data_IF_979002963263
#
_entry.id   IF_979002963263
#
_cell.length_a   1.000
_cell.length_b   1.000
_cell.length_c   1.000
_cell.angle_alpha   90.00
_cell.angle_beta   90.00
_cell.angle_gamma   90.00
#
_symmetry.space_group_name_H-M   'P 1'
#
loop_
_entity.id
_entity.type
_entity.pdbx_description
1 polymer ?
#
# COMPACT_ATOMS: atom_id res chain seq x y z
N UNK A 1 2.86 6.96 -24.61
CA UNK A 1 2.93 7.60 -23.47
C UNK A 1 2.03 6.74 -22.64
N UNK A 2 2.78 6.09 -21.50
CA UNK A 2 2.29 5.23 -20.65
C UNK A 2 0.73 5.63 -20.08
N UNK A 3 -0.46 5.14 -20.02
CA UNK A 3 -1.62 5.23 -19.56
C UNK A 3 -1.82 6.65 -18.65
N UNK A 4 -0.97 6.19 -17.45
CA UNK A 4 -0.55 6.92 -15.99
C UNK A 4 -0.22 8.55 -16.78
N UNK A 5 0.80 8.70 -17.42
CA UNK A 5 1.61 9.95 -17.79
C UNK A 5 0.47 10.79 -18.62
N UNK A 6 -0.81 10.35 -19.10
CA UNK A 6 -2.13 10.35 -19.43
C UNK A 6 -3.24 11.38 -18.50
N UNK A 7 -3.37 10.22 -17.81
CA UNK A 7 -3.79 10.40 -16.80
C UNK A 7 -3.19 11.77 -15.78
N UNK A 8 -2.42 11.77 -15.57
CA UNK A 8 -1.54 13.13 -14.70
C UNK A 8 -1.85 14.45 -15.17
N UNK A 9 -2.11 14.38 -16.89
CA UNK A 9 -1.96 15.58 -17.55
C UNK A 9 -3.62 15.52 -17.89
N UNK A 10 -4.24 14.65 -17.41
CA UNK A 10 -5.61 15.19 -17.65
C UNK A 10 -6.87 15.83 -16.98
N UNK A 11 -7.70 16.44 -17.70
CA UNK A 11 -9.17 17.59 -16.57
C UNK A 11 -9.38 16.76 -15.21
N UNK A 12 -9.60 15.30 -15.51
CA UNK A 12 -10.18 14.50 -14.38
C UNK A 12 -8.60 14.41 -12.78
N UNK A 13 -7.66 14.61 -13.39
CA UNK A 13 -6.64 14.23 -12.16
C UNK A 13 -6.85 16.23 -11.98
N UNK A 14 -6.38 17.08 -12.73
CA UNK A 14 -6.43 18.07 -12.15
C UNK A 14 -7.56 18.49 -10.98
N UNK A 15 -9.18 18.48 -11.40
CA UNK A 15 -9.69 18.74 -10.45
C UNK A 15 -10.00 17.89 -9.32
N UNK A 16 -9.70 16.56 -9.40
CA UNK A 16 -9.62 15.15 -8.13
C UNK A 16 -8.58 16.32 -7.24
N UNK A 17 -7.30 16.72 -7.91
CA UNK A 17 -6.11 17.23 -6.93
C UNK A 17 -6.82 18.53 -5.97
N UNK A 18 -7.58 19.05 -6.92
CA UNK A 18 -8.13 20.48 -6.38
C UNK A 18 -8.86 20.35 -5.17
N UNK A 19 -10.12 19.32 -5.56
CA UNK A 19 -11.10 19.13 -4.48
C UNK A 19 -10.37 18.55 -3.24
N UNK A 20 -9.54 17.42 -3.70
CA UNK A 20 -8.87 16.86 -2.45
C UNK A 20 -7.82 18.00 -1.67
N UNK A 21 -7.52 18.27 -2.11
CA UNK A 21 -6.87 20.08 -1.55
C UNK A 21 -7.30 21.05 -1.20
N UNK A 22 -8.42 21.63 -1.34
CA UNK A 22 -10.07 22.05 -0.88
C UNK A 22 -10.37 21.47 0.77
N UNK A 23 -10.40 20.12 0.46
CA UNK A 23 -10.85 19.44 1.85
C UNK A 23 -10.00 19.35 2.92
N UNK A 24 -8.95 19.38 2.60
CA UNK A 24 -7.58 18.81 3.26
C UNK A 24 -6.92 20.14 3.80
N UNK A 25 -7.26 21.51 3.35
CA UNK A 25 -7.48 22.58 3.84
C UNK A 25 -8.83 23.17 4.46
N UNK A 26 -9.48 22.29 4.78
CA UNK A 26 -10.40 23.27 5.16
C UNK A 26 -11.87 23.80 4.86
N UNK A 27 -11.49 23.98 3.55
CA UNK A 27 -12.09 24.91 2.50
C UNK A 27 -14.08 24.93 2.69
N UNK A 28 -14.61 25.89 3.07
CA UNK A 28 -16.20 25.57 2.69
C UNK A 28 -16.10 25.49 1.12
N UNK A 29 -16.98 24.12 0.99
CA UNK A 29 -17.08 23.74 -0.47
C UNK A 29 -18.70 23.41 -0.52
N UNK A 30 -19.33 23.35 -2.07
CA UNK A 30 -20.65 23.11 -2.25
C UNK A 30 -20.69 21.76 -1.62
N UNK A 31 -21.82 20.84 -1.74
CA UNK A 31 -21.71 19.36 -1.35
C UNK A 31 -21.16 18.51 -2.85
N UNK A 32 -21.34 19.07 -4.09
CA UNK A 32 -20.46 18.71 -5.34
C UNK A 32 -19.31 18.46 -5.27
N UNK A 33 -18.64 19.64 -4.65
CA UNK A 33 -17.42 19.67 -4.51
C UNK A 33 -17.05 18.95 -3.82
N UNK A 34 -17.30 18.11 -2.45
CA UNK A 34 -16.29 17.09 -2.04
C UNK A 34 -15.90 15.95 -2.51
N UNK A 35 -14.47 15.21 -2.36
CA UNK A 35 -13.70 14.66 -2.69
C UNK A 35 -14.32 13.37 -2.21
N UNK A 36 -15.03 12.62 -2.96
CA UNK A 36 -15.12 11.43 -3.01
C UNK A 36 -13.89 10.22 -3.51
N UNK A 37 -13.74 9.36 -3.01
CA UNK A 37 -13.08 8.23 -3.24
C UNK A 37 -13.54 6.37 -2.87
N UNK A 38 -13.77 5.88 -4.15
CA UNK A 38 -14.26 4.66 -3.80
C UNK A 38 -13.01 3.96 -3.61
N UNK A 39 -12.74 3.13 -2.92
CA UNK A 39 -11.23 2.53 -2.66
C UNK A 39 -11.13 0.70 -2.83
N UNK A 40 -11.45 0.24 -4.27
CA UNK A 40 -11.44 -0.85 -4.98
C UNK A 40 -10.28 -1.43 -5.32
N UNK A 41 -8.99 -0.47 -5.12
CA UNK A 41 -7.26 -1.61 -5.32
C UNK A 41 -6.77 -1.07 -3.72
N UNK A 42 -7.35 -2.38 -3.18
CA UNK A 42 -6.79 -2.62 -1.86
C UNK A 42 -5.72 -3.02 -2.33
N UNK A 43 -4.74 -2.89 -1.72
CA UNK A 43 -3.23 -3.44 -1.60
C UNK A 43 -2.48 -4.90 -1.02
N UNK A 44 -3.90 -4.93 -0.58
CA UNK A 44 -3.92 -6.60 0.24
C UNK A 44 -4.56 -7.56 -0.56
N UNK A 45 -4.09 -9.02 0.36
CA UNK A 45 -4.70 -10.33 -0.19
C UNK A 45 -6.25 -10.64 0.35
N UNK A 46 -6.32 -10.09 1.60
CA UNK A 46 -8.10 -9.68 2.05
C UNK A 46 -8.92 -8.95 1.49
N UNK A 47 -10.18 -10.36 0.84
CA UNK A 47 -11.16 -9.48 0.06
C UNK A 47 -10.85 -9.70 -1.58
N UNK A 48 -9.69 -10.13 -1.54
CA UNK A 48 -9.45 -10.64 -3.46
C UNK A 48 -10.26 -11.93 -3.83
N UNK A 49 -10.12 -12.09 -5.04
CA UNK A 49 -10.09 -12.82 -5.43
C UNK A 49 -9.16 -14.10 -5.78
N UNK A 50 -9.55 -15.41 -5.04
CA UNK A 50 -8.63 -15.95 -4.87
C UNK A 50 -7.45 -17.01 -6.02
N UNK A 51 -8.78 -16.76 -7.16
CA UNK A 51 -8.08 -17.28 -8.48
C UNK A 51 -7.34 -15.66 -9.37
N UNK A 52 -7.63 -14.97 -8.56
CA UNK A 52 -6.74 -13.48 -9.65
C UNK A 52 -5.86 -12.94 -8.93
N UNK A 53 -5.88 -13.68 -7.80
CA UNK A 53 -4.66 -12.55 -6.44
C UNK A 53 -3.37 -13.81 -6.95
N UNK A 54 -2.32 -13.32 -7.35
CA UNK A 54 -0.96 -13.78 -7.73
C UNK A 54 -0.47 -14.05 -6.44
N UNK A 55 -0.20 -15.26 -6.49
CA UNK A 55 0.50 -16.64 -5.53
C UNK A 55 1.42 -15.77 -5.10
N UNK A 56 2.45 -14.98 -6.33
CA UNK A 56 4.21 -14.70 -6.01
C UNK A 56 3.60 -12.93 -5.15
N UNK A 57 2.30 -12.72 -5.14
CA UNK A 57 2.33 -11.31 -4.84
C UNK A 57 3.47 -10.69 -3.42
N UNK A 58 3.57 -11.53 -2.69
CA UNK A 58 4.24 -11.42 -1.30
C UNK A 58 5.88 -11.85 -1.97
N UNK A 59 6.02 -12.38 -2.75
CA UNK A 59 7.51 -13.02 -3.10
C UNK A 59 8.31 -12.33 -4.30
N UNK A 60 7.40 -11.69 -4.94
CA UNK A 60 7.86 -10.61 -6.15
C UNK A 60 7.23 -9.82 -6.35
N UNK A 61 8.75 -8.22 -6.66
CA UNK A 61 7.76 -7.12 -5.94
C UNK A 61 7.42 -7.27 -7.68
N UNK A 62 7.77 -7.62 -8.79
CA UNK A 62 7.19 -7.12 -10.07
C UNK A 62 5.83 -8.06 -10.11
N UNK A 63 5.41 -9.10 -9.54
CA UNK A 63 4.26 -9.57 -9.21
C UNK A 63 2.92 -8.64 -8.50
N UNK A 64 3.75 -7.97 -7.66
CA UNK A 64 3.00 -7.25 -6.81
C UNK A 64 2.67 -5.69 -7.76
N UNK A 65 3.22 -5.16 -8.65
CA UNK A 65 3.45 -3.98 -9.02
C UNK A 65 2.46 -4.50 -10.58
N UNK A 66 2.50 -5.50 -10.96
CA UNK A 66 1.35 -5.85 -12.47
C UNK A 66 0.49 -5.79 -11.18
N UNK A 67 -0.21 -6.73 -10.45
CA UNK A 67 -1.18 -6.64 -10.32
C UNK A 67 -2.18 -5.25 -9.35
N UNK A 68 -1.39 -4.24 -8.62
CA UNK A 68 -1.40 -2.86 -8.18
C UNK A 68 -1.78 -1.82 -10.06
N UNK A 69 -0.57 -2.09 -10.70
CA UNK A 69 -0.97 -1.31 -11.65
C UNK A 69 -2.57 -1.34 -12.78
N UNK A 70 -2.59 -2.88 -12.50
CA UNK A 70 -4.06 -3.60 -13.44
C UNK A 70 -5.67 -3.27 -12.49
N UNK A 71 -5.19 -2.98 -11.36
CA UNK A 71 -6.67 -2.66 -10.11
C UNK A 71 -6.64 -0.80 -10.53
N UNK A 72 -5.57 -0.14 -10.67
CA UNK A 72 -5.34 1.29 -10.92
C UNK A 72 -6.11 1.68 -12.18
N UNK A 73 -5.56 0.52 -13.32
CA UNK A 73 -6.54 0.84 -14.52
C UNK A 73 -7.85 0.82 -14.66
N UNK A 74 -8.40 -0.45 -14.30
CA UNK A 74 -9.44 -1.22 -14.09
C UNK A 74 -10.43 0.13 -12.81
N UNK A 75 -9.55 0.58 -12.00
CA UNK A 75 -10.64 1.89 -11.66
C UNK A 75 -10.82 2.80 -12.28
N UNK A 76 -9.26 3.27 -13.17
CA UNK A 76 -9.99 4.59 -13.54
C UNK A 76 -10.58 4.56 -15.12
N UNK A 77 -10.79 3.29 -15.20
CA UNK A 77 -11.92 2.74 -16.34
C UNK A 77 -12.87 2.87 -16.28
N UNK A 78 -13.65 2.36 -14.87
CA UNK A 78 -14.81 1.73 -14.49
C UNK A 78 -15.60 2.88 -13.23
N UNK A 79 -14.55 3.64 -12.83
CA UNK A 79 -15.32 4.84 -11.88
C UNK A 79 -14.69 6.23 -11.72
N UNK A 80 -15.80 7.27 -12.23
CA UNK A 80 -15.69 8.61 -11.88
C UNK A 80 -15.38 9.00 -10.69
N UNK A 81 -14.50 9.10 -9.87
CA UNK A 81 -14.39 9.66 -8.51
C UNK A 81 -12.89 10.39 -8.68
N UNK A 82 -12.53 10.35 -6.77
CA UNK A 82 -11.00 11.52 -6.69
C UNK A 82 -10.19 10.09 -6.41
N UNK A 83 -9.84 9.13 -6.46
CA UNK A 83 -9.38 8.15 -6.68
C UNK A 83 -7.71 8.69 -7.75
N UNK A 84 -6.80 9.17 -6.95
CA UNK A 84 -5.73 9.02 -7.59
C UNK A 84 -4.69 7.53 -7.49
N UNK A 85 -4.44 7.05 -8.46
CA UNK A 85 -3.56 6.10 -8.56
C UNK A 85 -2.06 6.02 -8.03
N UNK A 86 -1.68 4.67 -7.23
CA UNK A 86 -0.17 4.91 -6.61
C UNK A 86 -0.14 3.79 -6.31
N UNK A 87 1.39 3.14 -6.17
CA UNK A 87 1.98 1.77 -5.38
C UNK A 87 2.12 1.85 -4.48
N UNK A 88 1.97 0.39 -3.44
CA UNK A 88 1.93 0.28 -1.96
C UNK A 88 3.05 -0.80 -1.89
N UNK A 89 4.34 -0.73 -1.65
CA UNK A 89 5.04 -1.99 -1.25
C UNK A 89 4.42 -3.09 -0.14
N UNK A 90 3.19 -3.01 -0.62
CA UNK A 90 2.20 -3.89 0.16
C UNK A 90 2.71 -5.02 1.18
N UNK A 91 3.55 -5.24 2.41
CA UNK A 91 3.91 -5.99 3.23
C UNK A 91 3.08 -6.21 4.23
N UNK A 92 2.33 -5.31 4.89
CA UNK A 92 1.45 -5.17 6.21
C UNK A 92 1.81 -4.48 7.23
N UNK A 93 1.11 -4.51 8.31
CA UNK A 93 1.27 -3.91 9.34
C UNK A 93 2.51 -4.48 10.67
N UNK A 94 2.89 -5.71 9.84
CA UNK A 94 3.77 -6.80 9.84
C UNK A 94 5.57 -6.27 10.37
N UNK A 95 5.87 -5.17 10.17
CA UNK A 95 7.16 -5.01 9.85
C UNK A 95 7.90 -3.80 11.11
N UNK A 96 6.35 -3.66 12.09
CA UNK A 96 7.05 -3.50 13.38
C UNK A 96 7.26 -4.59 14.38
N UNK A 97 6.16 -5.25 14.51
CA UNK A 97 6.54 -6.51 15.19
C UNK A 97 7.81 -7.26 14.27
N UNK A 98 7.85 -7.66 13.10
CA UNK A 98 9.44 -8.08 13.10
C UNK A 98 10.17 -8.06 13.02
N UNK A 99 10.40 -6.21 12.94
CA UNK A 99 11.51 -5.65 14.28
C UNK A 99 11.51 -6.06 15.62
N UNK A 100 10.94 -6.16 16.31
CA UNK A 100 10.86 -6.72 17.27
C UNK A 100 10.57 -8.41 17.59
N UNK A 101 10.80 -8.76 16.52
CA UNK A 101 11.79 -10.28 16.43
C UNK A 101 10.29 -11.51 16.07
N UNK A 102 8.95 -10.62 15.96
CA UNK A 102 7.81 -11.42 15.97
C UNK A 102 8.43 -12.35 14.72
N UNK A 103 7.56 -13.70 14.92
CA UNK A 103 7.56 -14.50 13.53
C UNK A 103 6.57 -13.96 12.71
N UNK A 104 7.43 -13.43 11.19
CA UNK A 104 6.23 -13.11 10.10
C UNK A 104 5.83 -14.24 8.96
N UNK A 105 4.20 -14.92 9.04
CA UNK A 105 4.17 -15.41 7.96
C UNK A 105 3.21 -15.14 6.80
N UNK A 106 3.05 -15.33 5.37
CA UNK A 106 2.49 -15.10 4.38
C UNK A 106 1.38 -16.18 4.35
N UNK A 107 0.07 -16.68 4.83
CA UNK A 107 -0.74 -17.39 4.64
C UNK A 107 -1.31 -17.43 2.99
N UNK A 108 -1.44 -18.45 2.44
CA UNK A 108 -2.28 -18.69 1.04
C UNK A 108 -3.37 -18.27 1.18
N UNK A 109 -3.44 -17.14 0.23
CA UNK A 109 -4.71 -16.31 0.06
C UNK A 109 -5.17 -14.96 0.89
N UNK A 110 -4.03 -15.26 2.01
CA UNK A 110 -4.17 -13.75 3.27
C UNK A 110 -2.69 -13.10 3.54
N UNK A 111 -3.50 -11.94 4.11
CA UNK A 111 -2.07 -10.69 4.14
C UNK A 111 -1.34 -11.48 5.35
N UNK A 112 -0.25 -10.53 4.92
CA UNK A 112 0.91 -11.15 5.79
C UNK A 112 0.90 -10.96 7.29
N UNK A 113 1.27 -11.83 8.50
CA UNK A 113 0.62 -12.10 9.89
C UNK A 113 1.75 -12.13 10.70
N UNK A 114 1.83 -11.44 11.82
CA UNK A 114 2.84 -11.49 12.70
C UNK A 114 2.69 -12.82 13.79
N UNK A 115 3.23 -13.51 13.94
CA UNK A 115 3.10 -14.42 15.47
C UNK A 115 3.73 -14.15 16.27
N UNK A 116 3.96 -13.09 17.53
CA UNK A 116 4.13 -12.83 18.55
C UNK A 116 3.67 -13.94 19.78
N UNK A 117 4.30 -14.15 20.91
CA UNK A 117 3.60 -14.70 22.43
C UNK A 117 4.74 -13.35 22.97
N UNK A 118 3.89 -12.56 23.49
CA UNK A 118 4.01 -11.55 24.97
C UNK A 118 2.76 -11.57 25.88
N UNK A 119 3.27 -12.98 26.83
CA UNK A 119 2.07 -12.52 27.91
C UNK A 119 2.59 -12.36 29.04
N UNK A 120 3.64 -11.63 29.49
CA UNK A 120 3.83 -10.60 30.48
C UNK A 120 4.25 -9.39 29.86
N UNK A 121 4.48 -8.50 31.11
CA UNK A 121 5.11 -7.31 31.32
C UNK A 121 6.61 -7.33 31.04
N UNK A 122 7.01 -7.96 31.80
CA UNK A 122 8.54 -7.89 31.45
C UNK A 122 8.99 -8.88 30.44
N UNK A 123 8.10 -9.59 29.51
CA UNK A 123 8.53 -9.85 28.55
C UNK A 123 8.61 -8.84 27.41
N UNK A 124 7.62 -8.14 27.41
CA UNK A 124 7.43 -6.75 26.73
C UNK A 124 8.79 -5.80 26.90
N UNK A 125 9.26 -5.78 28.35
CA UNK A 125 10.69 -4.81 28.68
C UNK A 125 11.65 -5.50 28.27
N UNK A 126 11.71 -6.84 27.72
CA UNK A 126 13.16 -7.41 27.28
C UNK A 126 12.70 -7.47 25.57
N UNK A 127 11.84 -6.75 24.91
CA UNK A 127 11.77 -6.37 23.57
C UNK A 127 12.68 -5.55 23.13
N UNK A 128 14.12 -5.53 23.25
CA UNK A 128 15.18 -5.09 22.59
C UNK A 128 15.63 -5.36 21.62
N UNK A 129 15.63 -4.46 20.32
CA UNK A 129 16.36 -5.17 19.19
C UNK A 129 17.85 -3.67 19.10
N UNK A 130 19.10 -4.62 19.30
CA UNK A 130 19.90 -4.13 19.00
C UNK A 130 20.19 -3.84 17.38
N UNK A 131 19.57 -4.30 16.12
CA UNK A 131 19.28 -3.78 14.89
C UNK A 131 19.02 -2.45 15.03
N UNK A 132 19.59 -1.52 13.47
CA UNK A 132 17.96 -0.51 13.70
C UNK A 132 17.35 -1.42 12.54
N UNK A 133 16.13 -0.32 12.54
CA UNK A 133 15.11 -0.33 11.88
C UNK A 133 15.18 -0.67 10.44
N UNK A 134 15.59 -0.62 9.27
CA UNK A 134 15.70 -0.57 8.20
C UNK A 134 16.75 -2.17 7.99
N UNK A 135 17.51 -2.98 9.34
CA UNK A 135 17.89 -3.89 9.09
C UNK A 135 17.02 -5.30 9.72
N UNK A 136 15.32 -4.63 9.78
CA UNK A 136 14.67 -5.60 9.81
C UNK A 136 14.35 -6.34 8.41
N UNK A 137 14.18 -7.57 8.40
CA UNK A 137 13.99 -8.50 7.27
C UNK A 137 12.93 -7.50 6.54
N UNK A 138 11.73 -7.78 6.83
CA UNK A 138 10.67 -7.36 6.06
C UNK A 138 10.77 -5.62 5.83
N UNK A 139 11.20 -4.83 6.47
CA UNK A 139 11.86 -3.74 6.08
C UNK A 139 12.63 -3.60 4.82
N UNK A 140 13.74 -4.69 5.03
CA UNK A 140 14.43 -4.95 3.80
C UNK A 140 13.60 -4.95 2.50
N UNK A 141 12.74 -6.08 2.87
CA UNK A 141 12.05 -6.34 1.45
C UNK A 141 10.56 -5.20 0.97
N UNK A 142 10.17 -4.12 1.84
CA UNK A 142 9.53 -3.26 1.58
C UNK A 142 10.52 -1.83 0.91
N UNK A 143 11.82 -1.95 1.09
CA UNK A 143 12.84 -1.17 0.49
C UNK A 143 13.42 -1.53 -0.73
N UNK A 144 13.23 -3.04 -0.65
CA UNK A 144 13.80 -3.33 -2.09
C UNK A 144 12.55 -3.43 -3.03
N UNK A 145 11.24 -3.47 -2.77
CA UNK A 145 9.96 -3.06 -3.49
C UNK A 145 10.07 -1.73 -3.60
N UNK A 146 9.86 -0.36 -3.20
CA UNK A 146 9.91 0.66 -3.30
C UNK A 146 11.06 0.89 -4.33
N UNK A 147 12.44 0.27 -4.36
CA UNK A 147 13.57 1.40 -5.26
C UNK A 147 12.82 0.21 -6.71
N UNK A 148 12.49 -1.32 -6.86
CA UNK A 148 12.06 -1.90 -7.87
C UNK A 148 10.86 -0.95 -8.44
N UNK A 149 9.99 -0.62 -7.83
CA UNK A 149 8.63 0.16 -8.49
C UNK A 149 8.82 1.49 -8.62
N UNK A 150 9.99 2.27 -8.03
CA UNK A 150 10.50 3.35 -9.05
C UNK A 150 11.43 3.42 -10.36
N UNK A 151 11.69 2.11 -10.13
CA UNK A 151 12.69 1.39 -11.36
C UNK A 151 12.24 1.02 -12.72
N UNK A 152 10.75 0.82 -12.52
CA UNK A 152 9.92 0.14 -12.90
C UNK A 152 8.50 0.84 -13.82
N UNK A 153 8.14 1.47 -13.07
CA UNK A 153 6.63 1.90 -12.93
C UNK A 153 6.97 3.57 -13.53
N UNK A 154 5.67 3.98 -13.73
CA UNK A 154 5.44 5.75 -13.42
C UNK A 154 4.69 6.63 -12.57
N UNK A 155 4.04 5.15 -11.97
CA UNK A 155 3.19 5.31 -10.73
C UNK A 155 3.76 6.18 -9.41
N UNK A 156 2.69 7.07 -8.66
CA UNK A 156 3.71 7.10 -7.78
C UNK A 156 3.74 6.45 -6.59
N UNK A 157 5.22 5.83 -5.68
CA UNK A 157 5.10 5.19 -4.96
C UNK A 157 4.36 5.60 -3.53
N UNK A 158 3.61 5.38 -2.77
CA UNK A 158 3.36 5.42 -1.34
C UNK A 158 4.46 4.67 -0.51
N UNK A 159 4.53 5.90 0.80
CA UNK A 159 5.20 4.99 1.68
C UNK A 159 4.45 3.52 2.41
N UNK A 160 5.46 2.52 2.49
CA UNK A 160 4.74 1.32 2.98
C UNK A 160 3.61 1.48 4.01
N UNK A 161 2.88 0.47 4.28
CA UNK A 161 1.79 0.74 5.11
C UNK A 161 3.05 0.49 7.03
N UNK A 162 2.81 1.63 7.65
CA UNK A 162 3.48 1.30 9.12
C UNK A 162 2.12 1.08 9.68
N UNK A 163 1.23 0.82 9.77
CA UNK A 163 0.10 0.91 10.48
C UNK A 163 0.08 -0.25 11.61
N UNK A 164 0.85 0.09 12.84
CA UNK A 164 1.04 -1.19 13.80
C UNK A 164 -0.61 -1.00 14.49
N UNK A 165 -1.26 -1.50 14.36
CA UNK A 165 -2.78 -1.51 15.15
C UNK A 165 -2.14 -1.46 16.80
#
# INVERSE_FOLDING_TARGET
MRKINKYFKSKRYKNTKERIRNAFSFKNCDFDEVPVIVNTTTPGATGQDIERFPGSYFTSPDSMMKFQIAGCENHLEKIDDDFIPFLTPWYGVCVVPDYFGAKITFPKNGDPAAFSRIETVDEARKLSNKKKFYEADLMNKVLNTLKYFKEHSDYPVSVTDSQGA
#
